data_IF_251350106420
#
_entry.id   IF_251350106420
#
_cell.length_a   1.000
_cell.length_b   1.000
_cell.length_c   1.000
_cell.angle_alpha   90.00
_cell.angle_beta   90.00
_cell.angle_gamma   90.00
#
_symmetry.space_group_name_H-M   'P 1'
#
loop_
_entity.id
_entity.type
_entity.pdbx_description
1 polymer ?
#
# COMPACT_ATOMS: atom_id res chain seq x y z
N UNK A 1 14.68 -9.32 30.85
CA UNK A 1 13.19 -9.36 31.15
C UNK A 1 12.56 -9.18 29.93
N UNK A 2 11.67 -10.08 29.29
CA UNK A 2 11.13 -9.36 28.02
C UNK A 2 9.57 -9.28 28.71
N UNK A 3 9.22 -8.45 28.13
CA UNK A 3 7.51 -7.56 28.99
C UNK A 3 6.41 -7.96 28.14
N UNK A 4 5.86 -9.07 28.18
CA UNK A 4 4.60 -9.43 27.57
C UNK A 4 3.93 -7.79 27.34
N UNK A 5 3.78 -7.65 26.12
CA UNK A 5 2.64 -6.30 25.84
C UNK A 5 1.14 -6.94 25.03
N UNK A 6 0.38 -6.17 26.05
CA UNK A 6 -0.96 -6.75 25.51
C UNK A 6 -1.33 -5.84 24.18
N UNK A 7 -0.91 -4.77 23.84
CA UNK A 7 -0.88 -3.93 22.99
C UNK A 7 0.04 -3.66 21.69
N UNK A 8 0.24 -4.87 20.96
CA UNK A 8 1.10 -5.34 19.81
C UNK A 8 0.27 -4.13 18.62
N UNK A 9 1.01 -3.19 18.25
CA UNK A 9 0.68 -2.36 17.23
C UNK A 9 1.70 -2.51 16.12
N UNK A 10 2.11 -2.79 14.57
CA UNK A 10 2.34 -2.54 13.30
C UNK A 10 2.51 -1.31 13.15
N UNK A 11 3.47 -0.55 13.36
CA UNK A 11 4.08 0.82 12.91
C UNK A 11 5.07 0.64 11.64
N UNK A 12 4.55 0.91 10.53
CA UNK A 12 5.34 1.50 9.24
C UNK A 12 6.16 2.98 8.68
N UNK A 13 6.98 2.92 8.51
CA UNK A 13 7.80 4.08 8.15
C UNK A 13 7.82 3.76 6.41
N UNK A 14 8.28 5.06 5.78
CA UNK A 14 8.93 4.89 4.17
C UNK A 14 9.25 6.56 4.17
N UNK A 15 10.53 5.76 3.67
CA UNK A 15 11.45 7.33 2.95
C UNK A 15 11.67 7.09 1.50
N UNK A 16 11.86 7.87 0.88
CA UNK A 16 12.44 7.94 -0.67
C UNK A 16 13.60 9.09 -0.84
N UNK A 17 14.94 8.57 -1.84
CA UNK A 17 15.54 9.53 -2.12
C UNK A 17 16.07 9.76 -3.85
N UNK A 18 15.43 11.06 -3.93
CA UNK A 18 15.48 11.72 -4.88
C UNK A 18 16.55 11.53 -5.87
N UNK A 19 16.40 11.00 -7.16
CA UNK A 19 17.80 10.49 -8.04
C UNK A 19 19.18 10.84 -7.08
N UNK A 20 18.95 9.64 -6.57
CA UNK A 20 19.85 9.14 -5.05
C UNK A 20 20.83 8.08 -6.18
N UNK A 21 20.92 7.35 -7.17
CA UNK A 21 21.37 6.56 -7.80
C UNK A 21 22.40 7.36 -9.05
N UNK A 22 23.48 7.90 -9.01
CA UNK A 22 24.40 8.88 -9.80
C UNK A 22 24.70 7.64 -10.84
N UNK A 23 24.75 6.46 -11.26
CA UNK A 23 24.39 5.96 -12.67
C UNK A 23 23.54 6.07 -13.51
N UNK A 24 21.88 5.82 -12.62
CA UNK A 24 21.20 6.14 -13.69
C UNK A 24 19.85 7.46 -13.15
N UNK A 25 20.36 7.96 -12.02
CA UNK A 25 19.53 9.13 -11.68
C UNK A 25 17.86 8.89 -11.28
N UNK A 26 17.98 7.68 -11.32
CA UNK A 26 16.47 6.97 -10.62
C UNK A 26 16.35 7.00 -8.98
N UNK A 27 15.57 7.25 -8.32
CA UNK A 27 14.91 7.68 -7.24
C UNK A 27 15.30 6.18 -6.29
N UNK A 28 15.55 6.28 -5.01
CA UNK A 28 15.96 4.86 -4.12
C UNK A 28 13.92 5.28 -3.34
N UNK A 29 13.40 4.11 -3.12
CA UNK A 29 12.33 3.85 -2.26
C UNK A 29 12.98 3.28 -0.99
N UNK A 30 12.73 3.26 0.21
CA UNK A 30 12.84 2.89 1.25
C UNK A 30 11.70 2.19 2.16
N UNK A 31 11.53 1.22 3.14
CA UNK A 31 10.76 1.05 4.24
C UNK A 31 10.79 -0.01 5.48
N UNK A 32 10.02 0.46 6.61
CA UNK A 32 10.60 -0.28 7.70
C UNK A 32 9.42 -0.66 8.43
N UNK A 33 8.99 -1.79 8.53
CA UNK A 33 7.93 -2.18 9.67
C UNK A 33 8.61 -2.46 11.40
N UNK A 34 7.91 -2.24 12.25
CA UNK A 34 8.15 -2.38 13.28
C UNK A 34 6.67 -3.25 14.19
N UNK A 35 7.01 -3.74 14.92
CA UNK A 35 6.12 -4.87 16.02
C UNK A 35 6.73 -4.70 17.16
N UNK A 36 5.94 -4.57 18.59
CA UNK A 36 6.95 -4.76 19.97
C UNK A 36 7.73 -4.15 20.18
N UNK A 37 8.60 -3.03 19.21
CA UNK A 37 9.86 -2.39 19.31
C UNK A 37 10.96 -2.85 18.05
N UNK A 38 10.41 -4.01 17.74
CA UNK A 38 11.56 -4.35 17.11
C UNK A 38 11.49 -4.44 15.52
N UNK A 39 12.30 -4.35 14.70
CA UNK A 39 11.99 -4.37 13.41
C UNK A 39 11.50 -6.00 12.79
N UNK A 40 10.24 -6.11 11.66
CA UNK A 40 9.83 -7.23 11.49
C UNK A 40 10.08 -7.18 10.09
N UNK A 41 10.06 -6.50 9.09
CA UNK A 41 10.21 -5.92 7.65
C UNK A 41 11.07 -5.10 7.32
N UNK A 42 11.45 -4.79 6.22
CA UNK A 42 12.18 -3.55 5.59
C UNK A 42 12.88 -4.08 3.67
N UNK A 43 12.74 -2.68 3.66
CA UNK A 43 12.93 -2.71 1.95
C UNK A 43 13.90 -1.60 1.97
N UNK A 44 15.02 -1.81 1.35
CA UNK A 44 15.35 -0.81 0.16
C UNK A 44 15.70 -0.72 -0.93
N UNK A 45 15.29 -0.05 -2.36
CA UNK A 45 14.87 -0.27 -3.04
C UNK A 45 15.12 0.88 -4.41
N UNK A 46 16.26 0.73 -5.32
CA UNK A 46 15.79 1.23 -6.94
C UNK A 46 14.37 1.35 -7.29
N UNK A 47 14.13 2.46 -7.72
CA UNK A 47 12.87 2.41 -8.06
C UNK A 47 12.71 2.08 -9.30
N UNK A 48 11.67 1.53 -9.50
CA UNK A 48 11.43 0.72 -11.23
C UNK A 48 11.21 1.89 -12.21
N UNK A 49 10.02 2.96 -11.74
CA UNK A 49 9.72 4.67 -12.55
C UNK A 49 10.60 4.85 -11.89
N UNK A 50 10.84 5.93 -13.16
CA UNK A 50 11.98 7.62 -12.88
C UNK A 50 10.67 8.57 -12.31
N UNK A 51 11.15 8.73 -11.54
CA UNK A 51 10.10 10.07 -10.86
C UNK A 51 10.65 11.24 -11.41
N UNK A 52 9.92 12.29 -11.29
CA UNK A 52 10.18 13.63 -12.03
C UNK A 52 10.19 14.56 -10.71
N UNK A 53 9.83 14.45 -9.67
CA UNK A 53 9.89 15.03 -8.90
C UNK A 53 10.95 14.17 -7.32
N UNK A 54 10.21 14.86 -6.28
CA UNK A 54 10.80 14.28 -5.32
C UNK A 54 9.79 13.90 -4.27
N UNK A 55 8.29 14.22 -4.91
CA UNK A 55 7.08 14.07 -3.95
C UNK A 55 6.61 13.01 -4.97
N UNK A 56 7.10 13.08 -6.29
CA UNK A 56 6.60 11.36 -7.18
C UNK A 56 7.12 10.61 -6.55
N UNK A 57 8.21 10.32 -6.41
CA UNK A 57 9.03 9.33 -5.55
C UNK A 57 8.76 9.14 -4.69
N UNK A 58 8.32 10.00 -3.52
CA UNK A 58 7.84 9.66 -1.70
C UNK A 58 6.50 9.05 -2.03
N UNK A 59 6.15 9.83 -2.68
CA UNK A 59 4.39 8.59 -3.49
C UNK A 59 4.59 7.12 -3.77
N UNK A 60 5.51 6.99 -5.01
CA UNK A 60 5.84 5.95 -5.63
C UNK A 60 6.60 5.00 -4.09
N UNK A 61 7.38 5.45 -3.29
CA UNK A 61 7.92 4.89 -1.78
C UNK A 61 6.33 4.48 -0.94
N UNK A 62 5.82 5.28 -0.63
CA UNK A 62 4.50 5.12 -0.09
C UNK A 62 3.31 4.38 -0.62
N UNK A 63 3.80 3.83 -1.54
CA UNK A 63 2.82 3.08 -2.19
C UNK A 63 2.76 1.73 -1.99
N UNK A 64 4.46 1.88 -2.34
CA UNK A 64 5.04 0.13 -1.70
C UNK A 64 4.86 -0.19 -0.47
N UNK A 65 4.94 0.82 0.46
CA UNK A 65 5.15 0.57 1.95
C UNK A 65 3.66 -0.32 1.79
N UNK A 66 2.80 0.80 1.59
CA UNK A 66 1.29 0.35 1.79
C UNK A 66 0.83 -0.63 1.51
N UNK A 67 1.37 -1.40 0.35
CA UNK A 67 1.25 -2.91 -0.56
C UNK A 67 1.85 -3.62 0.32
N UNK A 68 3.07 -3.44 0.92
CA UNK A 68 3.52 -4.54 2.01
C UNK A 68 3.08 -4.55 3.40
N UNK A 69 2.42 -3.21 3.45
CA UNK A 69 1.88 -3.36 5.15
C UNK A 69 0.74 -4.09 4.73
N UNK A 70 -0.29 -4.03 3.54
CA UNK A 70 -1.56 -5.40 3.86
C UNK A 70 -1.25 -6.36 3.54
N UNK A 71 0.00 -6.94 2.78
CA UNK A 71 0.25 -8.34 2.92
C UNK A 71 0.88 -8.51 4.28
N UNK A 72 1.51 -7.84 4.97
CA UNK A 72 2.04 -8.19 6.41
C UNK A 72 1.51 -8.10 7.16
N UNK A 73 0.14 -7.36 7.32
CA UNK A 73 -1.22 -7.64 8.26
C UNK A 73 -1.80 -8.76 8.06
N UNK A 74 -2.09 -9.32 6.66
CA UNK A 74 -2.57 -10.38 6.21
C UNK A 74 -1.81 -11.86 6.51
N UNK A 75 -0.43 -11.39 6.72
CA UNK A 75 0.46 -12.44 6.96
C UNK A 75 0.69 -12.26 8.38
N UNK A 76 0.45 -11.60 9.24
CA UNK A 76 0.32 -11.69 10.98
C UNK A 76 -0.80 -12.15 11.15
N UNK A 77 -2.03 -11.78 10.56
CA UNK A 77 -3.06 -12.40 11.01
C UNK A 77 -3.35 -14.02 10.61
N UNK A 78 -2.69 -14.75 9.58
CA UNK A 78 -2.90 -15.63 9.11
C UNK A 78 -2.00 -16.76 10.30
N UNK A 79 -0.61 -16.24 11.10
CA UNK A 79 0.44 -16.61 12.32
C UNK A 79 -0.40 -16.59 13.81
N UNK A 80 -2.10 -15.77 13.93
CA UNK A 80 -2.86 -15.87 14.84
C UNK A 80 -1.94 -15.03 15.81
N UNK A 81 -0.83 -14.16 15.63
CA UNK A 81 0.04 -13.37 16.43
C UNK A 81 -0.88 -11.75 17.19
N UNK A 82 -1.90 -11.85 16.12
CA UNK A 82 -2.55 -10.39 16.93
C UNK A 82 -4.09 -10.50 16.10
N UNK A 83 -4.96 -10.30 16.85
CA UNK A 83 -6.37 -10.23 16.66
C UNK A 83 -6.72 -8.83 15.86
N UNK A 84 -6.43 -9.11 14.33
CA UNK A 84 -5.83 -7.63 13.60
C UNK A 84 -7.01 -6.73 12.76
N UNK A 85 -8.54 -7.14 13.17
CA UNK A 85 -9.17 -6.40 12.77
C UNK A 85 -10.09 -5.44 13.81
N UNK A 86 -9.72 -4.91 14.55
CA UNK A 86 -9.44 -3.51 15.58
C UNK A 86 -8.73 -2.47 15.09
N UNK A 87 -7.58 -2.59 14.71
CA UNK A 87 -6.42 -1.65 14.25
C UNK A 87 -5.81 -1.47 12.91
N UNK A 88 -6.38 -0.01 12.07
CA UNK A 88 -5.71 0.31 11.27
C UNK A 88 -4.44 0.11 11.27
N UNK A 89 -3.61 -0.35 9.95
CA UNK A 89 -2.03 -0.07 10.25
C UNK A 89 -1.52 1.55 9.94
N UNK A 90 -0.65 1.96 10.46
CA UNK A 90 -0.16 3.01 10.45
C UNK A 90 1.16 3.08 9.62
N UNK A 91 1.22 3.82 8.86
CA UNK A 91 2.62 3.93 7.96
C UNK A 91 2.66 5.44 7.66
N UNK A 92 4.36 5.83 8.50
CA UNK A 92 4.17 6.97 8.17
C UNK A 92 5.52 7.78 7.21
N UNK A 93 5.23 8.48 6.17
CA UNK A 93 6.11 9.22 5.53
C UNK A 93 6.15 11.03 5.36
N UNK A 94 7.01 10.92 5.08
CA UNK A 94 7.78 12.26 5.67
C UNK A 94 7.16 13.78 5.38
N UNK A 95 6.38 13.84 4.03
CA UNK A 95 6.04 15.12 3.41
C UNK A 95 4.98 14.15 2.79
N UNK A 96 4.30 13.29 3.45
CA UNK A 96 2.33 13.36 3.52
C UNK A 96 2.22 12.80 4.18
N UNK A 97 1.51 13.63 5.46
CA UNK A 97 0.58 13.06 6.43
C UNK A 97 -0.51 11.65 6.07
N UNK A 98 0.31 10.84 5.73
CA UNK A 98 -0.75 10.23 5.31
C UNK A 98 -1.19 9.24 6.53
N UNK A 99 -2.15 8.92 7.08
CA UNK A 99 -2.42 8.70 7.84
C UNK A 99 -3.76 7.59 6.90
N UNK A 100 -2.90 6.78 6.89
CA UNK A 100 -3.33 5.57 5.79
C UNK A 100 -4.37 4.56 6.70
N UNK A 101 -5.71 4.88 6.86
CA UNK A 101 -6.59 4.27 7.19
C UNK A 101 -7.54 3.19 6.24
N UNK A 102 -6.61 1.72 6.54
CA UNK A 102 -7.14 0.40 5.84
C UNK A 102 -7.90 -0.19 6.35
N UNK A 103 -9.52 0.56 5.92
CA UNK A 103 -10.20 -0.17 6.06
C UNK A 103 -10.76 -1.11 4.78
N UNK A 104 -10.77 -2.22 5.29
CA UNK A 104 -10.75 -3.65 4.25
C UNK A 104 -12.25 -3.15 3.48
N UNK A 105 -12.20 -2.88 2.42
CA UNK A 105 -12.93 -2.67 1.44
C UNK A 105 -13.36 -4.06 0.26
N UNK A 106 -14.78 -4.41 1.09
CA UNK A 106 -14.80 -6.01 0.38
C UNK A 106 -14.01 -5.90 -1.72
N UNK A 107 -13.68 -7.16 -2.29
CA UNK A 107 -13.27 -7.22 -3.57
C UNK A 107 -14.34 -6.52 -4.62
N UNK A 108 -15.14 -6.34 -4.19
CA UNK A 108 -16.57 -6.10 -5.16
C UNK A 108 -16.65 -4.35 -5.03
N UNK A 109 -15.65 -3.32 -4.07
CA UNK A 109 -16.10 -1.98 -4.72
C UNK A 109 -14.59 -1.47 -4.91
N UNK A 110 -13.72 -2.10 -5.65
CA UNK A 110 -12.32 -1.51 -6.62
C UNK A 110 -13.11 -0.87 -8.02
N UNK A 111 -12.67 0.46 -7.42
CA UNK A 111 -13.69 1.51 -8.46
C UNK A 111 -12.00 1.17 -9.03
N UNK A 112 -11.13 0.95 -9.00
CA UNK A 112 -9.58 1.38 -10.01
C UNK A 112 -9.16 0.17 -11.25
N UNK A 113 -9.94 -1.30 -10.69
CA UNK A 113 -10.05 -2.29 -11.69
C UNK A 113 -10.15 -2.00 -13.08
N UNK A 114 -11.13 -1.00 -13.41
CA UNK A 114 -11.38 -0.47 -14.90
C UNK A 114 -10.42 0.04 -15.69
N UNK A 115 -9.08 0.69 -14.97
CA UNK A 115 -8.13 1.08 -15.07
C UNK A 115 -6.89 0.79 -15.53
N UNK A 116 -6.82 -0.50 -15.02
CA UNK A 116 -5.07 -1.38 -14.42
C UNK A 116 -5.96 -3.20 -14.83
N UNK A 117 -6.87 -3.48 -15.59
CA UNK A 117 -7.44 -4.37 -16.33
C UNK A 117 -8.00 -4.28 -17.31
N UNK A 118 -7.74 -5.48 -18.28
CA UNK A 118 -9.00 -5.92 -19.55
C UNK A 118 -10.17 -6.08 -18.91
N UNK A 119 -11.13 -5.24 -19.04
CA UNK A 119 -12.61 -5.31 -18.64
C UNK A 119 -13.08 -6.76 -18.99
N UNK A 120 -13.21 -8.02 -18.67
CA UNK A 120 -14.20 -9.44 -19.15
C UNK A 120 -15.46 -8.64 -20.23
N UNK A 121 -15.44 -8.86 -21.35
CA UNK A 121 -16.85 -8.59 -22.20
C UNK A 121 -17.95 -8.69 -20.84
N UNK A 122 -18.40 -10.02 -20.43
CA UNK A 122 -20.01 -9.97 -19.73
C UNK A 122 -20.05 -8.51 -18.74
N UNK A 123 -18.95 -8.57 -17.99
CA UNK A 123 -19.09 -7.62 -16.52
C UNK A 123 -19.10 -6.09 -18.03
N UNK A 124 -18.51 -5.52 -19.16
CA UNK A 124 -18.79 -4.82 -19.57
C UNK A 124 -20.28 -4.41 -20.06
N UNK A 125 -21.26 -5.23 -20.94
CA UNK A 125 -22.05 -5.30 -21.39
C UNK A 125 -23.09 -4.88 -19.91
N UNK A 126 -22.85 -5.84 -19.29
CA UNK A 126 -23.95 -5.61 -17.40
C UNK A 126 -23.81 -4.12 -17.37
N UNK A 127 -22.87 -3.13 -17.41
CA UNK A 127 -22.40 -1.90 -16.89
C UNK A 127 -23.12 -1.21 -17.95
N UNK A 128 -23.38 -1.42 -19.33
CA UNK A 128 -23.70 -0.67 -20.40
C UNK A 128 -24.97 -0.72 -20.21
N UNK A 129 -25.95 -1.66 -19.80
CA UNK A 129 -26.87 -2.11 -19.41
C UNK A 129 -27.58 -1.28 -18.17
N UNK A 130 -26.86 -1.52 -17.08
CA UNK A 130 -27.10 -1.00 -15.89
C UNK A 130 -26.85 0.63 -15.86
N UNK A 131 -26.09 1.40 -16.22
CA UNK A 131 -25.71 2.93 -16.92
C UNK A 131 -27.13 3.11 -17.66
N UNK A 132 -28.05 2.41 -18.64
CA UNK A 132 -29.11 2.57 -19.62
C UNK A 132 -28.81 2.85 -20.80
N UNK A 133 -27.53 2.84 -21.07
CA UNK A 133 -26.73 3.49 -22.60
C UNK A 133 -27.39 2.04 -23.72
N UNK A 134 -27.70 0.81 -23.38
CA UNK A 134 -28.28 0.40 -23.59
C UNK A 134 -29.84 0.79 -24.77
N UNK A 135 -30.22 1.33 -24.32
CA UNK A 135 -31.89 2.12 -25.03
C UNK A 135 -31.44 3.01 -25.78
N UNK A 136 -30.06 3.36 -26.31
CA UNK A 136 -29.72 4.36 -27.94
C UNK A 136 -29.62 3.83 -29.14
N UNK A 137 -30.16 2.34 -29.55
CA UNK A 137 -30.19 1.80 -30.79
C UNK A 137 -31.15 0.89 -31.29
#
# INVERSE_FOLDING_TARGET
MYRRTNNLKVVGYSDSDFAGCVDSRKSISGYIFILAGGVISWRSVKQTLTATSTMEAEFISCFEATSHGVWLKSFIFRLRIMDSISRPLSIYCDNLVAKVVIEHNSTELMIVDPFTKDMPPLKFKDHVVNMRLSSLM
#
